data_IF_096638048650
#
_entry.id   IF_096638048650
#
_cell.length_a   1.000
_cell.length_b   1.000
_cell.length_c   1.000
_cell.angle_alpha   90.00
_cell.angle_beta   90.00
_cell.angle_gamma   90.00
#
_symmetry.space_group_name_H-M   'P 1'
#
loop_
_entity.id
_entity.type
_entity.pdbx_description
1 polymer ?
#
# COMPACT_ATOMS: atom_id res chain seq x y z
N UNK A 1 -10.66 -10.63 -8.39
CA UNK A 1 -11.99 -10.70 -8.36
C UNK A 1 -12.82 -9.45 -7.41
N UNK A 2 -11.74 -8.53 -6.65
CA UNK A 2 -12.12 -7.64 -5.50
C UNK A 2 -12.45 -5.71 -5.58
N UNK A 3 -11.71 -5.67 -6.52
CA UNK A 3 -11.44 -4.08 -6.38
C UNK A 3 -11.32 -3.34 -7.87
N UNK A 4 -12.21 -3.72 -9.06
CA UNK A 4 -12.33 -3.24 -9.83
C UNK A 4 -13.66 -1.99 -10.10
N UNK A 5 -14.05 -1.66 -9.17
CA UNK A 5 -15.38 -0.73 -9.74
C UNK A 5 -15.00 0.11 -8.47
N UNK A 6 -13.79 1.24 -7.74
CA UNK A 6 -13.73 2.17 -6.97
C UNK A 6 -13.48 3.51 -7.67
N UNK A 7 -13.23 3.77 -8.47
CA UNK A 7 -12.90 4.80 -9.21
C UNK A 7 -13.86 5.94 -9.64
N UNK A 8 -14.70 6.38 -9.22
CA UNK A 8 -15.50 7.49 -9.13
C UNK A 8 -16.01 8.40 -8.56
N UNK A 9 -15.62 8.91 -7.17
CA UNK A 9 -16.29 10.01 -6.33
C UNK A 9 -15.26 10.70 -4.96
N UNK A 10 -14.56 9.40 -4.50
CA UNK A 10 -14.00 10.27 -3.22
C UNK A 10 -12.83 9.81 -2.64
N UNK A 11 -11.58 10.23 -3.05
CA UNK A 11 -10.44 10.52 -2.13
C UNK A 11 -9.72 9.60 -1.63
N UNK A 12 -9.60 8.74 -2.66
CA UNK A 12 -8.57 7.64 -2.29
C UNK A 12 -7.21 8.05 -3.30
N UNK A 13 -5.97 7.52 -2.69
CA UNK A 13 -4.97 7.04 -2.94
C UNK A 13 -4.33 6.10 -3.21
N UNK A 14 -3.49 5.85 -4.23
CA UNK A 14 -3.23 4.69 -4.86
C UNK A 14 -1.41 5.02 -4.01
N UNK A 15 -1.18 3.95 -3.23
CA UNK A 15 0.23 3.86 -2.41
C UNK A 15 0.76 2.73 -2.94
N UNK A 16 2.54 2.90 -2.50
CA UNK A 16 3.54 1.85 -2.71
C UNK A 16 4.02 1.73 -0.88
N UNK A 17 3.45 -0.02 -0.81
CA UNK A 17 4.38 -0.03 0.89
C UNK A 17 5.58 -0.76 0.25
N UNK A 18 6.76 -0.46 0.95
CA UNK A 18 7.72 -1.42 0.69
C UNK A 18 8.09 -2.34 2.13
N UNK A 19 8.56 -3.18 2.23
CA UNK A 19 9.08 -4.29 2.73
C UNK A 19 10.18 -3.04 3.94
N UNK A 20 9.81 -2.88 5.52
CA UNK A 20 10.67 -2.10 6.41
C UNK A 20 11.94 -3.38 7.11
N UNK A 21 11.57 -4.78 6.61
CA UNK A 21 12.87 -5.50 6.36
C UNK A 21 13.70 -5.13 5.23
N UNK A 22 13.55 -4.23 4.70
CA UNK A 22 14.48 -4.27 3.42
C UNK A 22 14.73 -5.19 2.15
N UNK A 23 13.70 -6.21 2.40
CA UNK A 23 13.69 -7.26 1.78
C UNK A 23 13.21 -6.93 0.18
N UNK A 24 12.92 -5.81 -0.30
CA UNK A 24 12.44 -5.43 -1.85
C UNK A 24 11.05 -5.87 -2.15
N UNK A 25 10.48 -6.68 -1.38
CA UNK A 25 9.31 -6.64 -1.18
C UNK A 25 8.47 -5.67 -1.27
N UNK A 26 7.48 -5.29 -2.43
CA UNK A 26 6.46 -4.04 -2.93
C UNK A 26 5.31 -4.58 -3.15
N UNK A 27 4.54 -3.77 -2.57
CA UNK A 27 2.88 -3.97 -3.17
C UNK A 27 2.20 -2.52 -3.07
N UNK A 28 1.06 -2.62 -3.76
CA UNK A 28 0.59 -1.54 -3.76
C UNK A 28 -0.94 -1.53 -3.60
N UNK A 29 -0.91 -0.60 -2.55
CA UNK A 29 -2.63 -0.60 -1.82
C UNK A 29 -3.28 0.86 -2.34
N UNK A 30 -4.45 0.94 -2.09
CA UNK A 30 -5.60 2.30 -2.00
C UNK A 30 -5.61 2.12 -0.60
N UNK A 31 -5.31 3.84 -0.11
CA UNK A 31 -6.21 4.47 1.34
C UNK A 31 -6.49 5.55 0.66
N UNK A 32 -7.47 6.14 1.67
CA UNK A 32 -7.79 7.30 1.80
C UNK A 32 -7.01 8.71 1.52
N UNK A 33 -7.00 9.47 1.34
CA UNK A 33 -6.44 10.95 1.17
C UNK A 33 -5.75 11.38 2.28
N UNK A 34 -7.04 12.04 3.54
CA UNK A 34 -6.99 12.46 4.56
C UNK A 34 -6.69 11.42 5.92
N UNK A 35 -6.69 10.14 5.52
CA UNK A 35 -6.01 9.35 6.34
C UNK A 35 -4.65 8.91 6.87
N UNK A 36 -4.06 9.00 7.97
CA UNK A 36 -2.48 8.82 8.17
C UNK A 36 -1.91 7.73 7.45
N UNK A 37 -0.47 8.01 7.71
CA UNK A 37 0.36 6.68 7.08
C UNK A 37 -0.25 5.02 7.25
N UNK A 38 -0.47 4.21 6.38
CA UNK A 38 -0.87 2.97 6.95
C UNK A 38 0.52 2.45 7.35
N UNK A 39 0.21 1.51 8.20
CA UNK A 39 1.04 0.43 8.64
C UNK A 39 1.01 -0.64 8.57
N UNK A 40 1.30 -1.82 7.93
CA UNK A 40 0.30 -2.96 7.74
C UNK A 40 1.21 -4.04 8.15
N UNK A 41 0.93 -5.17 8.74
CA UNK A 41 1.89 -5.93 8.95
C UNK A 41 1.66 -7.25 8.06
N UNK A 42 2.03 -8.03 7.55
CA UNK A 42 2.11 -9.00 6.19
C UNK A 42 3.04 -9.93 6.23
N UNK A 43 2.93 -10.88 5.71
CA UNK A 43 3.64 -11.77 5.84
C UNK A 43 4.67 -11.34 4.51
N UNK A 44 5.82 -11.84 4.26
CA UNK A 44 6.80 -11.24 3.13
C UNK A 44 7.17 -12.67 3.27
N UNK A 45 7.00 -13.18 1.58
CA UNK A 45 7.56 -14.38 1.11
C UNK A 45 8.87 -14.31 0.84
N UNK A 46 9.59 -13.40 0.75
CA UNK A 46 11.20 -13.37 0.83
C UNK A 46 11.94 -13.43 1.97
N UNK A 47 11.23 -13.08 3.08
CA UNK A 47 12.10 -12.39 4.66
C UNK A 47 11.48 -13.96 5.27
N UNK A 48 11.06 -14.89 5.13
CA UNK A 48 10.12 -15.50 5.65
C UNK A 48 9.81 -15.17 7.20
N UNK A 49 8.54 -14.63 6.92
CA UNK A 49 8.32 -13.80 8.95
C UNK A 49 7.62 -12.94 8.32
N UNK A 50 6.68 -12.51 9.56
CA UNK A 50 5.64 -11.53 9.56
C UNK A 50 6.58 -10.22 9.64
N UNK A 51 6.06 -9.15 8.89
CA UNK A 51 6.87 -8.04 8.41
C UNK A 51 6.05 -7.05 8.63
N UNK A 52 6.58 -5.41 8.90
CA UNK A 52 5.79 -4.48 9.32
C UNK A 52 5.95 -3.52 8.11
N UNK A 53 4.96 -4.06 7.05
CA UNK A 53 4.65 -2.54 5.88
C UNK A 53 4.70 -1.12 5.88
N UNK A 54 5.61 -0.14 5.47
CA UNK A 54 5.31 0.95 5.70
C UNK A 54 4.90 1.74 4.18
N UNK A 55 4.20 2.60 4.70
CA UNK A 55 4.01 3.21 3.34
C UNK A 55 5.02 4.64 2.43
N UNK A 56 6.02 3.90 1.43
CA UNK A 56 6.89 4.13 0.90
C UNK A 56 6.88 5.70 -0.32
N UNK A 57 5.69 5.14 -1.31
CA UNK A 57 5.67 5.98 -2.34
C UNK A 57 3.95 6.32 -2.57
N UNK A 58 3.70 7.92 -2.48
CA UNK A 58 2.05 7.93 -2.91
C UNK A 58 2.41 8.04 -4.29
N UNK A 59 1.39 7.36 -5.04
CA UNK A 59 1.36 7.11 -6.56
C UNK A 59 -0.37 8.43 -6.34
N UNK A 60 0.02 9.77 -6.85
CA UNK A 60 -1.38 10.72 -6.69
C UNK A 60 -1.57 10.49 -8.36
N UNK A 61 -2.42 9.49 -8.99
CA UNK A 61 -2.74 9.75 -10.37
C UNK A 61 -3.83 10.83 -10.52
N UNK A 62 -2.98 11.79 -10.68
CA UNK A 62 -4.07 12.93 -10.92
C UNK A 62 -4.99 12.66 -12.06
N UNK A 63 -6.24 12.32 -11.68
CA UNK A 63 -7.20 12.95 -13.11
C UNK A 63 -7.93 14.03 -12.61
#
# INVERSE_FOLDING_TARGET
LYLSRMDGAKGYILVRMKSAAETGYCFNIRRLRLQEKLVLLRYDPIGKGLFKGVEYKKFIKQL
#
